data_IF_882785588142
#
_entry.id   IF_882785588142
#
_cell.length_a   1.000
_cell.length_b   1.000
_cell.length_c   1.000
_cell.angle_alpha   90.00
_cell.angle_beta   90.00
_cell.angle_gamma   90.00
#
_symmetry.space_group_name_H-M   'P 1'
#
loop_
_entity.id
_entity.type
_entity.pdbx_description
1 polymer ?
#
# COMPACT_ATOMS: atom_id res chain seq x y z
N UNK A 1 -8.72 -7.30 -2.22
CA UNK A 1 -8.25 -7.82 -1.48
C UNK A 1 -6.45 -8.38 -1.30
N UNK A 2 -5.69 -7.68 -1.56
CA UNK A 2 -4.04 -7.93 -1.75
C UNK A 2 -3.40 -8.62 -0.54
N UNK A 3 -2.52 -9.77 -1.08
CA UNK A 3 -1.48 -10.89 -0.32
C UNK A 3 -0.94 -9.98 0.63
N UNK A 4 -0.77 -9.74 1.81
CA UNK A 4 0.11 -8.60 3.07
C UNK A 4 1.68 -9.37 2.77
N UNK A 5 2.05 -10.87 2.33
CA UNK A 5 3.24 -11.51 2.24
C UNK A 5 3.27 -12.16 1.09
N UNK A 6 4.07 -12.50 0.24
CA UNK A 6 4.93 -13.44 -0.69
C UNK A 6 5.85 -14.40 0.18
N UNK A 7 5.61 -15.54 -0.27
CA UNK A 7 7.28 -16.58 -0.37
C UNK A 7 7.67 -16.66 -1.28
N UNK A 8 8.88 -16.27 -1.41
CA UNK A 8 10.03 -16.13 -2.57
C UNK A 8 11.26 -17.07 -1.88
N UNK A 9 11.87 -18.18 -2.98
CA UNK A 9 13.07 -18.50 -2.83
C UNK A 9 14.07 -17.90 -3.23
N UNK A 10 15.33 -17.85 -1.87
CA UNK A 10 15.89 -16.89 -1.81
C UNK A 10 17.29 -17.42 -1.90
N UNK A 11 18.65 -16.85 -2.52
CA UNK A 11 19.91 -17.59 -2.01
C UNK A 11 20.60 -16.75 -1.25
N UNK A 12 20.77 -17.67 -0.04
CA UNK A 12 21.43 -17.31 1.14
C UNK A 12 23.05 -17.42 1.13
N UNK A 13 23.76 -16.75 1.33
CA UNK A 13 25.29 -16.89 1.25
C UNK A 13 25.85 -16.28 2.69
N UNK A 14 26.31 -17.47 3.68
CA UNK A 14 26.94 -17.46 4.79
C UNK A 14 28.68 -17.91 4.91
N UNK A 15 29.22 -17.48 5.21
CA UNK A 15 30.55 -17.75 5.17
C UNK A 15 31.17 -18.39 4.28
N UNK A 16 30.86 -17.58 2.79
CA UNK A 16 31.16 -18.53 1.59
C UNK A 16 30.17 -19.50 0.93
N UNK A 17 29.59 -20.02 2.15
CA UNK A 17 28.95 -21.11 1.92
C UNK A 17 26.93 -20.92 0.96
N UNK A 18 26.70 -20.91 -0.10
CA UNK A 18 25.24 -20.43 -1.01
C UNK A 18 24.37 -21.67 -0.43
N UNK A 19 23.19 -21.77 0.45
CA UNK A 19 22.61 -22.28 0.57
C UNK A 19 20.82 -21.84 -0.27
N UNK A 20 19.82 -22.42 -0.25
CA UNK A 20 18.43 -21.73 -1.11
C UNK A 20 17.68 -22.24 0.08
N UNK A 21 17.13 -20.93 0.44
CA UNK A 21 15.47 -21.44 1.60
C UNK A 21 14.06 -20.00 0.92
N UNK A 22 13.30 -20.46 1.55
CA UNK A 22 12.36 -19.87 1.26
C UNK A 22 12.35 -18.54 2.57
N UNK A 23 12.11 -17.78 1.29
CA UNK A 23 11.80 -16.61 3.00
C UNK A 23 10.61 -16.06 2.75
N UNK A 24 9.53 -15.31 3.78
CA UNK A 24 8.51 -14.59 3.45
C UNK A 24 8.69 -13.14 3.67
N UNK A 25 8.22 -12.41 2.60
CA UNK A 25 8.72 -10.86 1.93
C UNK A 25 7.16 -10.32 2.41
N UNK A 26 7.14 -8.91 2.66
CA UNK A 26 6.46 -7.94 2.64
C UNK A 26 5.69 -7.58 0.87
N UNK A 27 4.51 -7.89 0.74
CA UNK A 27 4.54 -6.81 -0.40
C UNK A 27 4.00 -5.31 -0.48
N UNK A 28 4.26 -5.25 -1.34
CA UNK A 28 4.33 -3.83 -1.85
C UNK A 28 3.39 -3.82 -3.03
N UNK A 29 2.41 -2.80 -2.60
CA UNK A 29 1.59 -2.18 -4.33
C UNK A 29 1.02 -0.50 -4.75
N UNK A 30 1.19 -0.17 -5.75
CA UNK A 30 1.09 0.84 -5.77
C UNK A 30 -0.74 1.42 -5.17
N UNK A 31 -1.07 2.08 -4.94
CA UNK A 31 -2.41 2.81 -4.39
C UNK A 31 -2.53 4.51 -4.93
N UNK A 32 -3.00 4.90 -6.32
CA UNK A 32 -3.01 6.23 -6.54
C UNK A 32 -4.64 6.13 -5.75
N UNK A 33 -4.73 7.51 -4.72
CA UNK A 33 -5.70 8.13 -3.67
C UNK A 33 -5.67 9.42 -5.26
N UNK A 34 -7.13 9.69 -5.20
CA UNK A 34 -7.78 10.41 -5.97
C UNK A 34 -9.05 11.41 -5.49
N UNK A 35 -9.18 12.36 -5.40
CA UNK A 35 -9.80 13.30 -5.25
C UNK A 35 -10.77 13.67 -5.75
N UNK A 36 -12.41 13.28 -5.75
CA UNK A 36 -13.14 13.75 -6.62
C UNK A 36 -13.11 13.34 -8.32
N UNK A 37 -12.05 12.09 -8.28
CA UNK A 37 -11.78 11.32 -9.62
C UNK A 37 -10.48 12.44 -10.09
N UNK A 38 -10.25 13.44 -9.74
CA UNK A 38 -8.29 13.82 -10.19
C UNK A 38 -7.77 13.17 -8.99
N UNK A 39 -6.51 12.15 -10.28
CA UNK A 39 -5.03 11.96 -9.29
C UNK A 39 -4.95 13.11 -8.50
N UNK A 40 -4.16 12.33 -7.16
CA UNK A 40 -3.70 13.41 -6.07
C UNK A 40 -1.75 12.96 -5.92
N UNK A 41 -1.99 11.90 -5.43
CA UNK A 41 -0.71 11.10 -5.00
C UNK A 41 -0.86 9.25 -5.64
N UNK A 42 0.39 9.02 -6.11
CA UNK A 42 0.34 7.70 -6.11
C UNK A 42 1.28 7.23 -4.49
N UNK A 43 1.33 6.73 -3.88
CA UNK A 43 2.59 5.78 -3.01
C UNK A 43 2.29 4.37 -2.73
N UNK A 44 3.12 3.77 -2.52
CA UNK A 44 3.48 2.39 -2.25
C UNK A 44 3.07 2.13 -1.16
N UNK A 45 2.11 1.02 -0.94
CA UNK A 45 1.86 0.75 0.11
C UNK A 45 1.91 -1.13 0.65
N UNK A 46 1.73 -1.31 1.80
CA UNK A 46 1.12 -3.11 1.91
C UNK A 46 0.04 -3.36 1.61
N UNK A 47 -1.00 -4.24 1.09
CA UNK A 47 -2.39 -4.20 0.93
C UNK A 47 -3.06 -4.25 2.19
N UNK A 48 -4.06 -3.70 2.70
CA UNK A 48 -4.87 -4.11 3.31
C UNK A 48 -5.53 -3.28 4.12
N UNK A 49 -5.27 -2.16 4.33
CA UNK A 49 -6.00 -0.97 5.43
C UNK A 49 -5.98 0.42 4.56
N UNK A 50 -6.44 0.50 3.25
CA UNK A 50 -6.27 1.32 1.93
C UNK A 50 -7.10 2.22 2.31
N UNK A 51 -8.46 1.98 2.89
CA UNK A 51 -9.20 3.84 2.95
C UNK A 51 -8.78 4.29 4.48
N UNK A 52 -8.03 3.77 5.28
CA UNK A 52 -7.38 4.32 6.76
C UNK A 52 -6.33 4.94 6.09
N UNK A 53 -5.26 4.67 5.18
CA UNK A 53 -4.31 5.27 4.81
C UNK A 53 -4.52 6.51 3.73
N UNK A 54 -5.58 5.87 3.11
CA UNK A 54 -5.99 6.86 2.16
C UNK A 54 -6.58 8.54 3.20
N UNK A 55 -7.47 8.07 3.41
CA UNK A 55 -8.04 9.10 4.86
C UNK A 55 -6.69 9.85 5.69
N UNK A 56 -5.67 9.24 6.53
CA UNK A 56 -5.03 9.62 6.75
C UNK A 56 -3.80 10.18 6.26
N UNK A 57 -3.31 9.98 4.73
CA UNK A 57 -2.71 10.65 3.67
C UNK A 57 -3.07 12.13 3.70
N UNK A 58 -4.68 12.39 3.21
CA UNK A 58 -5.02 13.60 3.23
C UNK A 58 -4.73 14.37 4.84
N UNK A 59 -5.51 14.02 5.89
CA UNK A 59 -5.09 14.47 7.44
C UNK A 59 -3.61 15.05 7.17
N UNK A 60 -2.89 14.55 7.02
CA UNK A 60 -1.32 14.29 6.84
C UNK A 60 -0.80 15.24 5.88
N UNK A 61 -1.17 15.38 4.93
CA UNK A 61 -1.03 16.20 4.10
C UNK A 61 -1.95 17.70 4.26
N UNK A 62 -2.53 17.91 4.88
CA UNK A 62 -3.66 19.30 4.78
C UNK A 62 -4.49 19.09 4.44
N UNK A 63 -4.79 18.57 3.56
CA UNK A 63 -5.92 18.61 2.50
C UNK A 63 -7.61 18.30 3.38
N UNK A 64 -7.50 17.79 4.23
CA UNK A 64 -9.02 17.64 5.43
C UNK A 64 -8.17 17.61 6.79
N UNK A 65 -9.11 18.73 7.36
CA UNK A 65 -8.83 19.04 8.72
C UNK A 65 -9.88 18.37 9.56
N UNK A 66 -11.32 17.95 9.12
CA UNK A 66 -12.41 17.30 10.01
C UNK A 66 -12.82 15.87 9.49
N UNK A 67 -13.28 15.65 10.14
CA UNK A 67 -13.79 13.86 9.61
C UNK A 67 -15.34 14.31 8.69
N UNK A 68 -16.08 15.70 9.17
CA UNK A 68 -16.94 15.97 8.26
C UNK A 68 -16.68 15.98 6.76
N UNK A 69 -15.80 16.47 6.57
CA UNK A 69 -14.87 17.08 4.84
C UNK A 69 -14.80 15.58 4.50
N UNK A 70 -15.11 14.28 4.57
CA UNK A 70 -14.93 13.53 3.76
C UNK A 70 -16.32 12.90 3.62
N UNK A 71 -16.70 13.42 2.53
CA UNK A 71 -18.53 12.06 2.33
C UNK A 71 -18.32 10.90 2.40
N UNK A 72 -17.42 10.49 1.02
CA UNK A 72 -17.18 8.64 0.85
C UNK A 72 -15.17 8.49 0.79
N UNK A 73 -15.18 7.19 0.93
CA UNK A 73 -14.20 7.16 0.13
C UNK A 73 -14.21 5.28 -0.59
N UNK A 74 -14.36 5.59 -1.47
CA UNK A 74 -14.56 3.80 -2.37
C UNK A 74 -13.24 3.43 -3.23
N UNK A 75 -13.19 2.45 -3.46
CA UNK A 75 -12.19 2.04 -4.43
C UNK A 75 -12.66 2.62 -6.46
N UNK A 76 -11.64 3.04 -6.89
CA UNK A 76 -12.18 3.22 -8.29
C UNK A 76 -12.67 1.96 -8.91
N UNK A 77 -13.84 1.80 -9.25
CA UNK A 77 -13.97 0.79 -10.07
C UNK A 77 -13.05 0.82 -11.58
N UNK A 78 -12.57 0.35 -11.69
CA UNK A 78 -11.45 0.14 -12.90
C UNK A 78 -12.23 0.70 -14.02
N UNK A 79 -11.69 1.93 -14.61
CA UNK A 79 -11.74 2.83 -15.77
C UNK A 79 -10.54 2.11 -16.81
#
# INVERSE_FOLDING_TARGET
MGRVTERRRVLRIRDGAPSARTDTLVAEEPLEIRLSGKPLAVTMRTPGDDFALAAGFLVSEGVVGRAEEVANIVYCAGA
#
